data_IF_419177793131
#
_entry.id   IF_419177793131
#
_cell.length_a   1.000
_cell.length_b   1.000
_cell.length_c   1.000
_cell.angle_alpha   90.00
_cell.angle_beta   90.00
_cell.angle_gamma   90.00
#
_symmetry.space_group_name_H-M   'P 1'
#
loop_
_entity.id
_entity.type
_entity.pdbx_description
1 polymer ?
#
# COMPACT_ATOMS: atom_id res chain seq x y z
N UNK A 1 6.54 -8.70 -15.04
CA UNK A 1 5.44 -7.98 -14.61
C UNK A 1 4.90 -8.03 -13.25
N UNK A 2 5.50 -7.11 -12.49
CA UNK A 2 5.40 -7.10 -11.33
C UNK A 2 4.41 -6.22 -10.76
N UNK A 3 2.77 -6.84 -11.06
CA UNK A 3 1.91 -5.36 -10.35
C UNK A 3 1.62 -5.96 -8.60
N UNK A 4 1.13 -4.76 -8.65
CA UNK A 4 0.84 -5.13 -6.36
C UNK A 4 0.16 -5.90 -6.91
N UNK A 5 -0.16 -6.69 -5.58
CA UNK A 5 -1.24 -7.46 -5.58
C UNK A 5 -2.07 -7.81 -4.66
N UNK A 6 -2.04 -6.32 -4.09
CA UNK A 6 -2.91 -5.40 -3.57
C UNK A 6 -3.79 -4.80 -4.23
N UNK A 7 -3.46 -3.78 -5.25
CA UNK A 7 -4.39 -2.82 -5.63
C UNK A 7 -4.24 -3.39 -7.97
N UNK A 8 -3.32 -4.09 -8.68
CA UNK A 8 -3.26 -4.85 -9.66
C UNK A 8 -2.15 -3.50 -10.41
N UNK A 9 -1.72 -2.10 -10.01
CA UNK A 9 -0.57 -0.87 -10.00
C UNK A 9 0.52 -1.67 -10.60
N UNK A 10 1.45 -1.12 -11.79
CA UNK A 10 2.40 -2.02 -12.01
C UNK A 10 3.50 -1.19 -10.78
N UNK A 11 4.22 -1.89 -9.95
CA UNK A 11 5.56 -1.52 -9.61
C UNK A 11 6.56 -1.09 -10.03
N UNK A 12 6.89 -0.09 -9.43
CA UNK A 12 8.29 0.75 -10.10
C UNK A 12 9.37 -0.51 -9.19
N UNK A 13 10.49 -0.13 -10.42
CA UNK A 13 11.81 -1.08 -9.87
C UNK A 13 12.51 -0.27 -8.66
N UNK A 14 13.25 -0.80 -7.81
CA UNK A 14 13.88 -0.12 -6.68
C UNK A 14 12.70 0.24 -5.75
N UNK A 15 11.66 0.44 -6.07
CA UNK A 15 10.87 0.34 -4.28
C UNK A 15 10.63 -0.98 -3.71
N UNK A 16 10.27 -0.22 -2.32
CA UNK A 16 10.04 -1.39 -1.12
C UNK A 16 8.39 -1.70 -1.16
N UNK A 17 7.76 0.08 -1.90
CA UNK A 17 6.38 -0.18 -1.55
C UNK A 17 5.67 0.17 -2.72
N UNK A 18 4.13 0.23 -2.85
CA UNK A 18 3.15 0.26 -4.14
C UNK A 18 3.21 1.53 -4.20
N UNK A 19 3.54 3.05 -4.81
CA UNK A 19 3.19 4.16 -4.87
C UNK A 19 1.37 4.19 -4.87
N UNK A 20 0.52 3.69 -5.14
CA UNK A 20 -0.54 4.00 -5.62
C UNK A 20 -1.30 3.66 -4.91
N UNK A 21 -1.08 2.21 -3.78
CA UNK A 21 -1.94 1.88 -2.40
C UNK A 21 -1.39 1.84 -1.57
N UNK A 22 0.18 2.30 -1.56
CA UNK A 22 0.81 2.07 -0.40
C UNK A 22 1.55 0.82 0.45
N UNK A 23 1.20 -0.12 0.10
CA UNK A 23 0.92 -1.41 0.66
C UNK A 23 3.06 -1.59 0.07
N UNK A 24 3.17 -2.31 1.25
CA UNK A 24 4.65 -3.25 1.39
C UNK A 24 4.76 -4.14 0.72
N UNK A 25 5.80 -4.05 -0.43
CA UNK A 25 5.82 -5.57 -1.52
C UNK A 25 7.69 -5.87 -0.92
N UNK A 26 8.02 -5.28 -0.10
CA UNK A 26 9.71 -5.62 0.17
C UNK A 26 10.11 -6.81 0.54
N UNK A 27 8.91 -7.86 0.61
CA UNK A 27 8.67 -9.38 1.08
C UNK A 27 8.98 -10.41 -0.44
N UNK A 28 8.30 -9.16 -1.55
CA UNK A 28 7.71 -10.12 -2.59
C UNK A 28 9.33 -10.52 -3.23
N UNK A 29 10.10 -9.31 -3.25
CA UNK A 29 11.69 -9.23 -4.27
C UNK A 29 12.37 -11.25 -3.76
N UNK A 30 12.57 -11.31 -2.75
CA UNK A 30 12.90 -12.20 -2.28
C UNK A 30 12.21 -13.61 -2.80
N UNK A 31 11.50 -13.24 -2.87
CA UNK A 31 10.29 -14.96 -3.35
C UNK A 31 10.63 -14.90 -4.73
N UNK A 32 10.05 -13.61 -5.68
CA UNK A 32 10.52 -13.96 -6.67
C UNK A 32 12.01 -14.31 -7.04
N UNK A 33 13.17 -13.71 -7.26
CA UNK A 33 14.37 -14.77 -6.89
C UNK A 33 14.59 -16.13 -6.65
N UNK A 34 13.56 -16.60 -5.59
CA UNK A 34 13.69 -17.98 -5.78
C UNK A 34 13.16 -18.95 -6.87
N UNK A 35 11.99 -18.30 -7.04
CA UNK A 35 11.12 -18.78 -8.02
C UNK A 35 11.86 -18.93 -9.48
N UNK A 36 13.20 -18.45 -9.48
CA UNK A 36 13.50 -18.27 -10.86
C UNK A 36 14.12 -19.69 -12.00
N UNK A 37 13.09 -20.85 -11.29
CA UNK A 37 12.92 -21.94 -12.00
C UNK A 37 11.39 -22.35 -13.03
N UNK A 38 10.34 -21.52 -12.52
CA UNK A 38 9.03 -21.11 -13.11
C UNK A 38 9.08 -20.30 -14.43
N UNK A 39 8.98 -20.79 -15.43
CA UNK A 39 8.59 -20.89 -16.80
C UNK A 39 7.37 -19.72 -16.98
N UNK A 40 7.16 -18.96 -17.43
CA UNK A 40 5.77 -18.34 -17.81
C UNK A 40 4.94 -19.56 -18.26
N UNK A 41 3.92 -19.61 -17.29
CA UNK A 41 3.11 -20.67 -18.27
C UNK A 41 2.89 -20.26 -19.48
N UNK A 42 2.85 -21.39 -20.11
CA UNK A 42 2.46 -21.13 -21.78
C UNK A 42 1.40 -22.05 -21.59
N UNK A 43 0.36 -21.51 -21.44
CA UNK A 43 -1.00 -21.68 -22.06
C UNK A 43 -1.26 -22.96 -22.65
N UNK A 44 -1.05 -23.92 -22.68
CA UNK A 44 -1.57 -25.17 -23.39
C UNK A 44 -2.74 -24.52 -24.84
N UNK A 45 -2.59 -24.14 -26.18
CA UNK A 45 -3.40 -23.65 -27.38
C UNK A 45 -4.57 -24.29 -26.66
N UNK A 46 -6.17 -24.12 -26.07
CA UNK A 46 -7.14 -24.29 -26.66
C UNK A 46 -8.15 -22.79 -27.41
N UNK A 47 -7.83 -23.18 -28.26
CA UNK A 47 -8.71 -21.47 -29.22
C UNK A 47 -9.95 -22.15 -29.45
N UNK A 48 -10.92 -21.90 -28.11
CA UNK A 48 -11.93 -21.96 -28.04
C UNK A 48 -12.90 -20.62 -28.29
N UNK A 49 -13.46 -20.86 -29.65
CA UNK A 49 -14.49 -19.95 -30.05
C UNK A 49 -15.54 -19.40 -29.43
N UNK A 50 -14.74 -17.93 -29.02
CA UNK A 50 -15.59 -17.15 -28.12
C UNK A 50 -16.16 -16.05 -29.48
N UNK A 51 -17.42 -16.31 -29.34
CA UNK A 51 -17.95 -15.48 -30.21
C UNK A 51 -18.10 -14.33 -29.45
N UNK A 52 -17.47 -13.21 -30.41
CA UNK A 52 -17.86 -11.49 -29.78
C UNK A 52 -19.03 -11.24 -29.86
N UNK A 53 -19.42 -11.20 -29.35
CA UNK A 53 -20.92 -9.86 -28.67
C UNK A 53 -20.38 -8.74 -28.74
N UNK A 54 -21.16 -8.19 -29.46
CA UNK A 54 -20.78 -6.78 -29.75
C UNK A 54 -21.64 -6.05 -28.79
N UNK A 55 -21.24 -5.85 -27.49
CA UNK A 55 -21.45 -5.14 -26.52
C UNK A 55 -21.76 -3.77 -26.51
N UNK A 56 -21.86 -2.79 -27.47
CA UNK A 56 -21.83 -1.37 -28.45
C UNK A 56 -23.13 -0.99 -28.14
N UNK A 57 -24.24 -2.07 -27.12
CA UNK A 57 -25.66 -1.55 -27.45
C UNK A 57 -26.15 -1.89 -26.45
N UNK A 58 -25.57 -2.05 -25.23
CA UNK A 58 -26.70 -2.14 -23.92
C UNK A 58 -26.04 -0.68 -23.13
N UNK A 59 -27.33 -0.15 -23.23
CA UNK A 59 -27.19 1.07 -22.51
C UNK A 59 -26.75 1.27 -21.50
N UNK A 60 -25.43 1.80 -20.73
CA UNK A 60 -24.95 1.82 -19.57
C UNK A 60 -26.30 3.02 -18.85
N UNK A 61 -26.92 2.66 -18.25
CA UNK A 61 -27.88 3.48 -16.90
C UNK A 61 -26.69 3.96 -16.16
N UNK A 62 -26.13 5.03 -16.38
CA UNK A 62 -25.55 5.71 -15.41
C UNK A 62 -26.59 5.94 -14.04
N UNK A 63 -26.83 5.17 -12.92
CA UNK A 63 -27.56 5.48 -11.83
C UNK A 63 -26.73 6.71 -11.19
N UNK A 64 -26.95 7.67 -11.18
CA UNK A 64 -26.34 8.82 -10.31
C UNK A 64 -26.42 8.32 -8.61
N UNK A 65 -24.89 7.98 -8.66
CA UNK A 65 -24.33 7.73 -7.41
C UNK A 65 -23.86 8.94 -6.33
N UNK A 66 -24.14 9.25 -5.37
CA UNK A 66 -24.50 10.71 -4.55
C UNK A 66 -23.21 10.47 -3.91
N UNK A 67 -22.19 11.33 -4.73
CA UNK A 67 -20.95 11.74 -4.27
C UNK A 67 -20.66 12.49 -3.24
N UNK A 68 -21.52 12.29 -1.96
CA UNK A 68 -21.46 13.43 -0.77
C UNK A 68 -20.79 13.16 0.44
N UNK A 69 -20.66 11.75 0.38
CA UNK A 69 -20.14 11.63 2.04
C UNK A 69 -18.48 11.10 1.85
N UNK A 70 -17.59 11.07 1.13
CA UNK A 70 -16.09 10.52 0.90
C UNK A 70 -15.43 11.69 1.13
N UNK A 71 -15.63 12.75 1.99
CA UNK A 71 -14.63 14.06 1.53
C UNK A 71 -14.74 14.59 3.19
N UNK A 72 -15.50 14.54 3.62
CA UNK A 72 -15.83 14.84 5.38
C UNK A 72 -15.24 14.49 6.50
N UNK A 73 -14.75 13.51 6.26
CA UNK A 73 -14.26 12.76 7.80
C UNK A 73 -13.07 12.04 7.65
N UNK A 74 -11.57 12.53 6.99
CA UNK A 74 -10.94 12.25 7.20
C UNK A 74 -9.34 13.28 8.17
N UNK A 75 -10.66 13.92 8.98
CA UNK A 75 -9.70 15.10 9.89
C UNK A 75 -10.04 14.55 11.43
N UNK A 76 -11.15 13.38 11.88
CA UNK A 76 -11.65 13.58 13.02
C UNK A 76 -11.22 12.11 13.44
N UNK A 77 -10.20 11.31 13.68
CA UNK A 77 -9.85 10.52 14.37
C UNK A 77 -8.55 9.62 14.64
N UNK A 78 -7.49 10.50 15.44
CA UNK A 78 -6.72 9.49 15.91
C UNK A 78 -5.79 10.69 16.79
N UNK A 79 -6.48 10.67 17.66
CA UNK A 79 -5.81 11.06 19.04
C UNK A 79 -4.36 11.22 19.48
N UNK A 80 -4.29 9.95 19.28
CA UNK A 80 -2.74 9.02 19.81
C UNK A 80 -1.28 9.56 19.04
N UNK A 81 -1.42 10.12 18.32
CA UNK A 81 -0.37 11.02 17.34
C UNK A 81 -0.12 12.60 18.42
N UNK A 82 -0.86 13.17 19.30
CA UNK A 82 -0.74 14.16 19.59
C UNK A 82 0.38 13.47 21.18
N UNK A 83 0.25 13.10 21.28
CA UNK A 83 1.31 12.35 22.49
C UNK A 83 2.68 11.57 21.93
N UNK A 84 3.06 11.55 20.62
CA UNK A 84 4.08 10.71 20.39
C UNK A 84 5.06 11.41 20.53
N UNK A 85 6.70 10.76 20.24
CA UNK A 85 7.81 11.63 20.63
C UNK A 85 8.28 11.25 18.98
N UNK A 86 8.72 12.79 18.32
CA UNK A 86 9.17 12.90 17.40
C UNK A 86 10.66 11.99 16.64
N UNK A 87 10.70 11.38 15.87
CA UNK A 87 12.14 10.64 16.01
C UNK A 87 13.19 12.30 15.23
N UNK A 88 14.41 12.28 16.01
CA UNK A 88 15.06 13.55 16.05
C UNK A 88 15.43 13.42 14.33
N UNK A 89 15.88 12.19 14.02
CA UNK A 89 16.55 11.92 12.53
C UNK A 89 16.12 11.96 11.58
N UNK A 90 14.54 11.93 11.62
CA UNK A 90 13.49 11.75 10.72
C UNK A 90 12.58 12.49 10.44
N UNK A 91 11.99 12.94 11.58
CA UNK A 91 10.42 13.30 11.80
C UNK A 91 9.74 12.28 11.92
N UNK A 92 9.89 11.34 11.87
CA UNK A 92 8.53 10.61 11.76
C UNK A 92 8.21 10.37 13.46
N UNK A 93 6.58 10.09 13.50
CA UNK A 93 6.30 10.71 14.52
C UNK A 93 5.54 9.09 15.33
N UNK A 94 6.64 8.35 16.24
CA UNK A 94 6.67 7.20 17.12
C UNK A 94 5.65 7.51 18.73
N UNK A 95 5.00 5.93 18.96
CA UNK A 95 4.51 5.85 20.28
C UNK A 95 5.52 6.64 21.43
N UNK A 96 4.73 7.15 22.47
CA UNK A 96 5.35 7.92 23.43
C UNK A 96 6.79 6.40 24.16
N UNK A 97 5.81 5.23 23.89
CA UNK A 97 6.81 4.29 24.34
C UNK A 97 7.95 3.79 23.79
N UNK A 98 7.94 3.81 22.62
CA UNK A 98 8.96 3.57 21.71
C UNK A 98 10.35 3.86 21.82
N UNK A 99 11.05 2.72 21.54
CA UNK A 99 12.83 2.38 21.59
C UNK A 99 13.87 2.69 20.62
N UNK A 100 13.03 2.58 19.36
CA UNK A 100 13.56 2.62 18.59
C UNK A 100 12.34 3.53 17.00
N UNK A 101 12.99 4.50 16.60
CA UNK A 101 12.03 4.53 15.34
C UNK A 101 11.59 3.44 14.25
N UNK A 102 10.22 3.53 14.40
CA UNK A 102 9.49 2.27 13.48
C UNK A 102 9.69 2.79 11.80
N UNK A 103 10.39 3.98 11.20
CA UNK A 103 10.49 4.45 10.14
C UNK A 103 12.04 4.55 9.79
N UNK A 104 12.92 4.66 10.40
CA UNK A 104 14.61 4.44 10.19
C UNK A 104 15.73 3.63 11.18
N UNK A 105 14.86 3.12 12.00
CA UNK A 105 15.61 2.41 12.92
C UNK A 105 16.29 3.29 14.22
N UNK A 106 16.69 4.57 14.09
CA UNK A 106 17.29 5.47 15.43
C UNK A 106 17.01 5.18 16.81
N UNK A 107 17.69 5.09 17.38
CA UNK A 107 17.46 5.29 19.09
C UNK A 107 16.45 6.23 19.43
N UNK A 108 15.05 6.17 19.89
CA UNK A 108 14.35 7.21 20.51
C UNK A 108 14.67 7.46 22.03
N UNK A 109 15.42 8.27 23.21
CA UNK A 109 15.80 8.53 24.10
C UNK A 109 14.25 9.14 24.83
N UNK A 110 14.20 8.64 25.53
CA UNK A 110 12.89 9.05 26.63
C UNK A 110 12.98 10.01 26.73
N UNK A 111 12.28 11.34 26.68
CA UNK A 111 12.10 12.47 27.63
C UNK A 111 11.91 12.15 29.15
N UNK A 112 12.78 11.80 30.03
CA UNK A 112 12.36 11.71 31.63
C UNK A 112 12.06 12.97 31.91
N UNK A 113 10.94 13.50 32.12
CA UNK A 113 10.26 14.54 32.93
C UNK A 113 10.47 14.59 34.77
N UNK A 114 11.97 14.95 34.73
CA UNK A 114 12.27 15.62 35.96
C UNK A 114 11.20 16.46 36.69
N UNK A 115 9.72 15.74 37.45
CA UNK A 115 9.41 16.86 38.67
C UNK A 115 10.23 16.94 39.84
N UNK A 116 10.46 17.99 40.37
CA UNK A 116 11.27 18.31 41.26
C UNK A 116 10.59 18.64 41.75
#
# INVERSE_FOLDING_TARGET
MQTCPMCGANLVEGLSYCQVCGADVSIYDQIYQSIQGVSPFQSPGNQQNFQQQDFSQQGFQQQNFPQQDFQQNFQQQNPQYQQGIPCPNCGFMNPPDAKVCGNCGQELKKHHHHFF
#
